data_IF_540910216989
#
_entry.id   IF_540910216989
#
_cell.length_a   1.000
_cell.length_b   1.000
_cell.length_c   1.000
_cell.angle_alpha   90.00
_cell.angle_beta   90.00
_cell.angle_gamma   90.00
#
_symmetry.space_group_name_H-M   'P 1'
#
loop_
_entity.id
_entity.type
_entity.pdbx_description
1 polymer ?
#
# COMPACT_ATOMS: atom_id res chain seq x y z
N UNK A 1 8.76 7.01 -7.93
CA UNK A 1 7.93 7.52 -7.92
C UNK A 1 7.68 8.78 -7.33
N UNK A 2 6.79 9.78 -8.21
CA UNK A 2 6.52 10.98 -7.61
C UNK A 2 5.19 11.73 -7.37
N UNK A 3 5.14 12.19 -5.84
CA UNK A 3 4.06 12.15 -5.35
C UNK A 3 3.17 13.91 -6.47
N UNK A 4 1.94 13.38 -6.77
CA UNK A 4 1.23 14.67 -8.14
C UNK A 4 -0.08 15.19 -7.38
N UNK A 5 -0.59 16.61 -6.90
CA UNK A 5 -1.35 16.93 -6.23
C UNK A 5 -2.20 17.61 -7.53
N UNK A 6 -3.85 17.05 -7.48
CA UNK A 6 -4.72 17.84 -8.84
C UNK A 6 -4.66 19.58 -8.61
N UNK A 7 -4.77 19.40 -7.25
CA UNK A 7 -4.68 20.95 -7.23
C UNK A 7 -4.12 21.77 -7.19
N UNK A 8 -2.26 21.22 -7.57
CA UNK A 8 -1.13 21.96 -7.28
C UNK A 8 -0.29 21.62 -8.55
N UNK A 9 -0.28 22.40 -10.09
CA UNK A 9 1.01 22.31 -10.90
C UNK A 9 0.95 21.67 -12.24
N UNK A 10 0.80 22.20 -13.53
CA UNK A 10 1.36 21.61 -14.51
C UNK A 10 2.72 21.71 -14.10
N UNK A 11 3.07 22.27 -13.26
CA UNK A 11 5.01 22.99 -13.15
C UNK A 11 5.26 21.83 -12.59
N UNK A 12 4.80 21.17 -11.55
CA UNK A 12 5.28 20.12 -10.71
C UNK A 12 5.10 18.66 -11.66
N UNK A 13 4.47 18.69 -12.57
CA UNK A 13 4.64 17.78 -13.67
C UNK A 13 5.44 17.24 -14.30
N UNK A 14 5.49 18.63 -15.31
CA UNK A 14 6.55 18.55 -16.24
C UNK A 14 7.87 18.82 -15.30
N UNK A 15 8.37 19.19 -14.69
CA UNK A 15 9.16 18.75 -13.62
C UNK A 15 9.75 17.59 -13.05
N UNK A 16 8.87 16.70 -12.82
CA UNK A 16 8.86 15.42 -12.32
C UNK A 16 8.82 14.25 -13.89
N UNK A 17 8.39 15.01 -14.78
CA UNK A 17 8.56 13.78 -15.95
C UNK A 17 9.76 14.85 -16.62
N UNK A 18 10.27 15.92 -17.05
CA UNK A 18 11.08 16.14 -17.92
C UNK A 18 12.26 16.29 -17.67
N UNK A 19 12.00 17.12 -15.98
CA UNK A 19 13.83 17.42 -15.69
C UNK A 19 14.27 16.09 -14.77
N UNK A 20 13.44 15.55 -13.97
CA UNK A 20 13.60 13.96 -12.97
C UNK A 20 13.20 12.94 -13.95
N UNK A 21 12.35 12.94 -14.71
CA UNK A 21 12.73 11.46 -15.35
C UNK A 21 11.92 10.29 -14.71
N UNK A 22 11.15 10.62 -13.70
CA UNK A 22 10.64 9.66 -12.85
C UNK A 22 9.60 8.64 -14.06
N UNK A 23 10.13 7.47 -13.05
CA UNK A 23 9.34 6.30 -13.81
C UNK A 23 7.89 6.32 -13.56
N UNK A 24 7.18 6.99 -12.69
CA UNK A 24 5.82 6.75 -12.10
C UNK A 24 5.87 8.22 -11.64
N UNK A 25 4.22 7.84 -11.15
CA UNK A 25 3.35 8.85 -10.72
C UNK A 25 2.54 8.52 -9.17
N UNK A 26 2.42 9.19 -8.72
CA UNK A 26 1.41 9.26 -7.39
C UNK A 26 0.37 10.00 -7.24
N UNK A 27 -0.86 9.89 -7.77
CA UNK A 27 -2.00 11.13 -7.20
C UNK A 27 -2.58 10.88 -5.68
N UNK A 28 -2.36 12.16 -5.33
CA UNK A 28 -2.81 12.00 -3.71
C UNK A 28 -4.04 12.76 -3.88
N UNK A 29 -4.83 13.13 -4.48
CA UNK A 29 -6.08 13.79 -4.12
C UNK A 29 -6.44 14.46 -5.04
N UNK A 30 -8.16 15.26 -5.23
CA UNK A 30 -8.61 16.43 -5.91
C UNK A 30 -9.45 15.88 -6.62
N UNK A 31 -9.95 16.14 -8.05
CA UNK A 31 -11.30 15.82 -9.02
C UNK A 31 -10.68 15.01 -9.80
N UNK A 32 -11.77 14.05 -10.77
CA UNK A 32 -11.39 12.91 -11.09
C UNK A 32 -11.40 13.22 -12.46
N UNK A 33 -11.74 13.97 -13.03
CA UNK A 33 -11.53 14.85 -14.46
C UNK A 33 -10.01 15.34 -14.61
N UNK A 34 -9.90 16.05 -13.13
CA UNK A 34 -8.38 16.48 -13.23
C UNK A 34 -7.66 15.78 -13.40
N UNK A 35 -7.47 14.38 -12.82
CA UNK A 35 -6.48 13.37 -12.93
C UNK A 35 -6.32 12.84 -14.23
N UNK A 36 -7.63 12.37 -14.84
CA UNK A 36 -7.77 12.49 -16.22
C UNK A 36 -6.62 12.93 -16.81
N UNK A 37 -6.93 14.02 -16.91
CA UNK A 37 -6.37 15.14 -18.11
C UNK A 37 -4.60 15.44 -17.43
N UNK A 38 -4.17 14.90 -15.98
CA UNK A 38 -2.79 14.94 -15.93
C UNK A 38 -2.31 13.94 -16.15
N UNK A 39 -2.67 12.86 -16.08
CA UNK A 39 -2.95 11.36 -16.26
C UNK A 39 -1.96 11.73 -17.93
N UNK A 40 -3.23 11.85 -18.40
CA UNK A 40 -2.78 12.20 -20.22
C UNK A 40 -1.81 12.67 -20.89
N UNK A 41 -1.69 13.89 -20.11
CA UNK A 41 -0.57 15.27 -20.14
C UNK A 41 0.93 14.35 -19.84
N UNK A 42 0.73 13.98 -18.93
CA UNK A 42 2.28 12.83 -18.17
C UNK A 42 2.48 11.84 -19.83
N UNK A 43 1.38 11.22 -19.29
CA UNK A 43 1.66 9.74 -20.49
C UNK A 43 2.71 10.76 -21.91
N UNK A 44 2.00 11.98 -22.55
CA UNK A 44 2.51 12.06 -23.98
C UNK A 44 3.77 12.88 -23.42
N UNK A 45 4.09 13.18 -22.53
CA UNK A 45 5.43 13.62 -22.13
C UNK A 45 6.19 12.74 -22.09
N UNK A 46 6.31 11.86 -21.58
CA UNK A 46 6.86 10.79 -21.42
C UNK A 46 7.69 10.31 -22.37
N UNK A 47 8.77 9.73 -22.15
CA UNK A 47 9.94 9.50 -23.13
C UNK A 47 9.37 7.79 -23.36
N UNK A 48 9.22 6.94 -21.78
CA UNK A 48 8.45 5.45 -21.79
C UNK A 48 7.41 6.04 -20.94
N UNK A 49 6.83 5.01 -20.97
CA UNK A 49 5.01 4.90 -20.37
C UNK A 49 5.57 5.23 -18.70
N UNK A 50 4.90 6.02 -18.23
CA UNK A 50 4.85 6.28 -16.89
C UNK A 50 3.84 5.01 -15.99
N UNK A 51 4.56 4.92 -14.90
CA UNK A 51 3.58 3.82 -13.97
C UNK A 51 2.77 5.42 -12.90
N UNK A 52 1.36 4.61 -13.48
CA UNK A 52 0.70 5.43 -12.49
C UNK A 52 0.22 4.88 -11.26
N UNK A 53 0.19 5.53 -10.39
CA UNK A 53 -0.01 4.58 -9.26
C UNK A 53 -1.13 5.52 -8.27
N UNK A 54 -2.20 4.58 -7.32
CA UNK A 54 -3.07 5.45 -6.30
C UNK A 54 -3.09 4.67 -5.01
N UNK A 55 -3.41 5.33 -4.39
CA UNK A 55 -3.52 4.86 -2.59
C UNK A 55 -5.03 5.24 -2.23
N UNK A 56 -5.72 3.60 -2.83
CA UNK A 56 -7.38 3.73 -3.40
C UNK A 56 -7.75 2.50 -2.02
N UNK A 57 -7.40 2.13 -0.95
CA UNK A 57 -7.69 1.20 -0.02
C UNK A 57 -9.22 0.69 -0.23
N UNK A 58 -10.33 1.86 0.30
CA UNK A 58 -11.75 1.78 0.09
C UNK A 58 -12.56 2.63 -1.45
N UNK A 59 -11.51 2.11 -2.53
CA UNK A 59 -11.52 2.79 -3.64
C UNK A 59 -11.26 4.66 -3.81
N UNK A 60 -11.57 4.85 -4.77
CA UNK A 60 -11.03 6.29 -5.72
C UNK A 60 -11.33 7.19 -4.34
N UNK A 61 -12.64 7.22 -3.58
CA UNK A 61 -13.04 7.80 -2.86
C UNK A 61 -12.09 8.66 -1.71
N UNK A 62 -11.58 7.50 -1.43
CA UNK A 62 -10.22 8.02 -0.63
C UNK A 62 -9.36 9.15 -1.43
N UNK A 63 -9.37 9.23 -2.32
CA UNK A 63 -8.23 10.56 -2.40
C UNK A 63 -9.71 11.37 -3.39
N UNK A 64 -10.13 11.18 -4.33
CA UNK A 64 -11.08 11.98 -5.57
C UNK A 64 -12.22 11.75 -5.21
N UNK A 65 -12.97 13.47 -5.25
CA UNK A 65 -14.25 13.46 -4.95
C UNK A 65 -15.12 12.93 -6.10
N UNK A 66 -16.42 13.28 -5.95
CA UNK A 66 -16.95 12.72 -7.01
C UNK A 66 -17.05 11.07 -7.62
N UNK A 67 -15.99 10.24 -6.43
CA UNK A 67 -16.25 8.79 -7.02
C UNK A 67 -17.19 7.88 -6.26
N UNK A 68 -17.50 7.00 -5.93
CA UNK A 68 -18.20 5.82 -5.23
C UNK A 68 -17.60 5.88 -4.32
N UNK A 69 -18.45 5.59 -2.80
CA UNK A 69 -17.75 6.14 -1.67
C UNK A 69 -18.25 4.43 -0.92
N UNK A 70 -17.16 3.94 -0.64
CA UNK A 70 -17.25 2.26 -0.24
C UNK A 70 -17.17 2.29 1.32
N UNK A 71 -17.22 1.53 2.13
CA UNK A 71 -17.06 1.37 3.72
C UNK A 71 -15.60 1.02 3.94
N UNK A 72 -15.10 1.25 5.17
CA UNK A 72 -13.71 1.41 5.55
C UNK A 72 -13.25 -0.49 4.78
N UNK A 73 -12.00 -0.82 5.14
CA UNK A 73 -11.73 -2.42 5.20
C UNK A 73 -12.37 -2.87 6.77
N UNK A 74 -12.73 -2.14 7.95
CA UNK A 74 -12.69 -3.24 8.92
C UNK A 74 -14.02 -3.42 8.67
N UNK A 75 -15.23 -2.73 8.11
CA UNK A 75 -16.38 -2.92 7.86
C UNK A 75 -16.58 -4.17 6.62
N UNK A 76 -15.59 -4.19 5.80
CA UNK A 76 -15.61 -5.23 4.47
C UNK A 76 -14.62 -6.52 5.58
N UNK A 77 -14.30 -6.36 6.60
CA UNK A 77 -13.91 -7.65 7.46
C UNK A 77 -14.83 -8.54 7.94
N UNK A 78 -16.06 -8.02 8.18
CA UNK A 78 -17.37 -8.18 8.56
C UNK A 78 -17.94 -9.46 7.81
N UNK A 79 -17.73 -9.12 6.97
CA UNK A 79 -17.75 -10.28 5.18
C UNK A 79 -17.75 -11.08 5.18
N UNK A 80 -18.53 -12.12 5.83
CA UNK A 80 -18.20 -13.73 5.99
C UNK A 80 -17.46 -14.49 4.43
N UNK A 81 -18.40 -13.99 3.69
CA UNK A 81 -18.41 -14.43 2.22
C UNK A 81 -17.09 -13.57 1.50
N UNK A 82 -15.93 -14.45 0.80
CA UNK A 82 -14.30 -13.69 0.10
C UNK A 82 -14.98 -13.37 -1.11
N UNK A 83 -15.77 -14.31 -1.59
CA UNK A 83 -16.07 -13.56 -3.46
C UNK A 83 -16.36 -12.54 -2.90
N UNK A 84 -17.54 -11.92 -2.40
CA UNK A 84 -17.85 -10.10 -1.91
C UNK A 84 -16.83 -9.37 -2.19
N UNK A 85 -15.55 -9.81 -1.61
CA UNK A 85 -14.30 -9.21 -1.20
C UNK A 85 -13.57 -9.35 -3.07
N UNK A 86 -13.50 -10.28 -3.31
CA UNK A 86 -12.97 -10.72 -4.59
C UNK A 86 -13.54 -9.78 -6.01
N UNK A 87 -14.96 -9.43 -5.64
CA UNK A 87 -15.72 -8.61 -6.95
C UNK A 87 -15.60 -7.08 -6.34
N UNK A 88 -14.87 -6.88 -4.90
CA UNK A 88 -15.02 -5.36 -4.24
C UNK A 88 -13.83 -4.89 -5.17
N UNK A 89 -12.70 -6.12 -5.15
CA UNK A 89 -11.33 -5.80 -5.72
C UNK A 89 -11.79 -5.59 -7.15
N UNK A 90 -12.14 -6.36 -7.67
CA UNK A 90 -12.35 -5.95 -9.25
C UNK A 90 -13.09 -5.07 -9.91
N UNK A 91 -14.39 -4.55 -8.80
CA UNK A 91 -14.66 -3.27 -8.86
C UNK A 91 -13.52 -1.88 -9.03
N UNK A 92 -12.83 -2.02 -7.90
CA UNK A 92 -11.33 -0.98 -7.75
C UNK A 92 -10.40 -0.96 -8.62
N UNK A 93 -10.22 -2.14 -9.52
CA UNK A 93 -9.96 -2.32 -10.58
C UNK A 93 -10.30 -1.80 -11.86
N UNK A 94 -11.37 -1.65 -12.06
CA UNK A 94 -12.63 -1.04 -12.91
C UNK A 94 -12.18 0.47 -12.80
N UNK A 95 -12.71 0.86 -12.06
CA UNK A 95 -12.10 2.17 -11.42
C UNK A 95 -10.67 3.07 -11.55
N UNK A 96 -9.81 1.83 -11.22
CA UNK A 96 -8.45 2.65 -11.40
C UNK A 96 -8.51 2.52 -13.09
N UNK A 97 -8.53 1.27 -13.77
CA UNK A 97 -8.35 1.18 -14.99
C UNK A 97 -8.60 2.18 -15.97
N UNK A 98 -10.45 3.15 -15.54
CA UNK A 98 -10.66 4.11 -16.28
C UNK A 98 -9.97 5.39 -16.00
N UNK A 99 -9.05 5.51 -14.91
CA UNK A 99 -7.88 7.05 -14.78
C UNK A 99 -6.88 6.30 -15.05
N UNK A 100 -6.80 5.29 -16.22
CA UNK A 100 -5.36 4.96 -16.21
C UNK A 100 -4.44 4.32 -15.00
N UNK A 101 -4.59 4.12 -14.28
CA UNK A 101 -4.09 3.49 -12.80
C UNK A 101 -3.74 2.16 -13.23
N UNK A 102 -2.25 2.15 -13.00
CA UNK A 102 -1.58 0.62 -12.80
C UNK A 102 -1.96 0.08 -11.75
N UNK A 103 -1.41 0.75 -10.71
CA UNK A 103 -1.14 0.09 -9.65
C UNK A 103 -1.66 0.59 -8.34
N UNK A 104 -2.27 0.22 -7.24
CA UNK A 104 -3.23 0.49 -6.45
C UNK A 104 -2.05 0.45 -5.06
N UNK A 105 -1.88 0.98 -4.20
CA UNK A 105 -1.38 1.05 -3.00
C UNK A 105 -2.42 0.33 -1.74
N UNK A 106 -2.79 -1.11 -2.56
CA UNK A 106 -3.74 -1.53 -1.32
C UNK A 106 -4.11 -3.73 -1.66
N UNK A 107 -4.45 -4.52 -1.19
CA UNK A 107 -4.56 -3.60 0.41
C UNK A 107 -3.82 -3.71 1.41
N UNK A 108 -4.56 -3.11 2.58
CA UNK A 108 -4.24 -3.16 3.60
C UNK A 108 -3.88 -4.66 4.56
N UNK A 109 -2.63 -5.06 5.00
CA UNK A 109 -2.46 -6.05 5.21
C UNK A 109 -1.97 -6.71 7.00
N UNK A 110 -2.28 -5.12 7.55
CA UNK A 110 -2.03 -4.99 9.18
C UNK A 110 -2.65 -5.48 9.80
N UNK A 111 -2.45 -6.25 10.72
CA UNK A 111 -3.33 -6.77 11.93
C UNK A 111 -3.75 -6.11 12.89
N UNK A 112 -5.16 -5.30 13.10
CA UNK A 112 -5.38 -4.03 13.78
C UNK A 112 -5.44 -5.07 15.63
N UNK A 113 -4.06 -5.47 16.28
CA UNK A 113 -4.76 -6.02 17.32
C UNK A 113 -4.35 -4.91 18.48
N UNK A 114 -3.91 -3.76 18.35
CA UNK A 114 -3.78 -2.79 19.43
C UNK A 114 -4.62 -1.52 18.63
N UNK A 115 -6.17 -1.66 19.78
CA UNK A 115 -6.85 -0.25 19.77
C UNK A 115 -6.91 0.95 19.34
N UNK A 116 -5.77 1.29 20.37
CA UNK A 116 -5.18 2.43 20.47
C UNK A 116 -4.17 2.94 18.93
N UNK A 117 -3.82 2.05 18.11
CA UNK A 117 -2.88 2.17 16.97
C UNK A 117 -3.83 3.69 16.42
N UNK A 118 -2.88 4.31 16.13
CA UNK A 118 -3.27 5.84 15.52
C UNK A 118 -3.49 6.18 14.14
N UNK A 119 -3.21 4.64 13.52
CA UNK A 119 -2.55 4.93 12.09
C UNK A 119 -3.59 3.90 11.61
N UNK A 120 -3.73 2.54 11.13
CA UNK A 120 -4.33 1.44 10.77
C UNK A 120 -5.46 1.27 11.33
N UNK A 121 -5.90 1.04 12.50
CA UNK A 121 -7.41 1.22 12.98
C UNK A 121 -8.30 0.64 12.14
N UNK A 122 -9.52 1.06 11.87
CA UNK A 122 -10.24 1.02 10.63
C UNK A 122 -10.01 1.00 9.35
N UNK A 123 -8.41 0.88 8.88
CA UNK A 123 -8.13 0.78 7.39
C UNK A 123 -7.69 -1.09 7.59
N UNK A 124 -7.42 -1.60 8.59
CA UNK A 124 -7.41 -3.02 8.65
C UNK A 124 -8.68 -3.47 8.71
N UNK A 125 -8.65 -5.17 7.78
CA UNK A 125 -9.62 -6.11 7.71
C UNK A 125 -10.06 -6.68 9.28
N UNK A 126 -9.35 -6.39 10.12
CA UNK A 126 -9.61 -6.69 11.49
C UNK A 126 -8.17 -6.96 12.50
N UNK A 127 -8.45 -8.28 13.46
CA UNK A 127 -7.46 -8.43 14.63
C UNK A 127 -7.18 -10.17 14.68
N UNK A 128 -7.72 -10.72 13.70
CA UNK A 128 -7.54 -12.10 14.04
C UNK A 128 -6.66 -12.39 12.24
N UNK A 129 -5.35 -12.53 12.38
CA UNK A 129 -4.30 -12.59 11.30
C UNK A 129 -4.49 -13.59 10.01
N UNK A 130 -5.56 -14.78 10.32
CA UNK A 130 -6.01 -15.49 9.39
C UNK A 130 -6.95 -15.11 8.46
N UNK A 131 -8.15 -14.11 9.42
CA UNK A 131 -9.16 -13.68 9.15
C UNK A 131 -8.44 -12.41 7.76
N UNK A 132 -7.65 -12.26 8.54
CA UNK A 132 -7.08 -10.42 7.69
C UNK A 132 -6.56 -11.03 6.55
N UNK A 133 -5.64 -12.37 6.66
CA UNK A 133 -4.80 -12.59 5.41
C UNK A 133 -6.14 -12.94 4.00
N UNK A 134 -7.26 -13.68 4.63
CA UNK A 134 -8.34 -14.19 3.41
C UNK A 134 -8.77 -12.93 2.92
N UNK A 135 -8.71 -12.05 3.39
CA UNK A 135 -9.31 -10.77 2.93
C UNK A 135 -8.53 -10.42 1.55
N UNK A 136 -6.87 -10.07 2.21
CA UNK A 136 -5.95 -9.28 1.75
C UNK A 136 -5.97 -10.12 0.08
N UNK A 137 -5.75 -11.43 0.38
CA UNK A 137 -5.70 -12.44 -0.96
C UNK A 137 -7.36 -12.07 -1.84
N UNK A 138 -7.96 -12.36 -1.26
CA UNK A 138 -9.48 -12.13 -2.30
C UNK A 138 -9.50 -10.60 -2.97
N UNK A 139 -9.16 -9.32 -1.84
CA UNK A 139 -8.96 -8.16 -2.42
C UNK A 139 -7.91 -8.08 -3.66
N UNK A 140 -6.80 -9.01 -3.09
CA UNK A 140 -5.62 -8.50 -3.81
C UNK A 140 -5.57 -9.02 -4.97
N UNK A 141 -6.11 -10.28 -5.53
CA UNK A 141 -6.81 -11.11 -6.26
C UNK A 141 -7.53 -10.66 -7.42
N UNK A 142 -8.85 -10.38 -6.93
CA UNK A 142 -10.04 -8.90 -7.30
C UNK A 142 -9.19 -8.45 -7.88
N UNK A 143 -8.13 -7.29 -7.77
CA UNK A 143 -7.31 -6.28 -8.25
C UNK A 143 -6.66 -6.38 -9.41
N UNK A 144 -5.93 -7.98 -9.39
CA UNK A 144 -5.01 -7.92 -10.07
C UNK A 144 -6.12 -8.93 -11.35
N UNK A 145 -6.68 -9.61 -11.00
CA UNK A 145 -7.74 -10.26 -12.45
C UNK A 145 -8.80 -9.13 -12.87
N UNK A 146 -8.58 -8.03 -12.52
CA UNK A 146 -8.98 -6.72 -13.07
C UNK A 146 -8.19 -6.60 -13.67
N UNK A 147 -6.89 -6.24 -13.62
CA UNK A 147 -5.81 -5.99 -14.63
C UNK A 147 -5.12 -5.07 -13.94
N UNK A 148 -4.81 -4.45 -12.29
CA UNK A 148 -4.27 -3.50 -11.52
C UNK A 148 -3.70 -4.10 -11.05
N UNK A 149 -2.18 -3.82 -10.82
CA UNK A 149 -1.38 -4.25 -9.51
C UNK A 149 -1.86 -4.10 -8.26
N UNK A 150 -2.19 -4.93 -7.07
CA UNK A 150 -1.84 -5.07 -5.62
C UNK A 150 -0.60 -4.76 -4.99
N UNK A 151 -0.53 -3.72 -3.96
CA UNK A 151 0.44 -4.03 -2.95
C UNK A 151 -0.01 -3.69 -2.07
N UNK A 152 0.35 -5.18 -1.35
CA UNK A 152 0.10 -5.63 0.01
C UNK A 152 1.08 -4.07 1.46
N UNK A 153 0.01 -3.67 2.07
CA UNK A 153 1.04 -2.69 3.09
C UNK A 153 0.81 -3.01 4.61
N UNK A 154 1.48 -2.81 5.47
CA UNK A 154 2.32 -1.79 5.49
C UNK A 154 3.90 -3.03 6.01
N UNK A 155 4.68 -3.51 5.31
CA UNK A 155 5.71 -4.49 5.52
C UNK A 155 6.48 -4.26 6.59
N UNK A 156 6.97 -4.82 7.58
CA UNK A 156 6.68 -6.20 8.36
C UNK A 156 4.98 -6.14 9.24
N UNK A 157 4.21 -5.24 9.38
CA UNK A 157 2.48 -4.97 9.53
C UNK A 157 3.11 -3.95 10.80
N UNK A 158 2.21 -2.81 10.42
CA UNK A 158 1.81 -1.73 11.31
C UNK A 158 0.88 -2.15 12.37
N UNK A 159 0.41 -3.03 12.52
CA UNK A 159 -0.75 -3.00 13.42
C UNK A 159 -0.73 -3.36 14.60
N UNK A 160 0.11 -2.98 15.64
CA UNK A 160 0.52 -3.17 16.49
C UNK A 160 1.27 -2.34 17.26
N UNK A 161 1.18 -0.81 16.61
CA UNK A 161 2.02 0.37 17.04
C UNK A 161 1.31 1.44 17.72
N UNK A 162 1.61 1.69 18.79
CA UNK A 162 1.08 3.25 19.45
C UNK A 162 1.41 4.43 18.61
N UNK A 163 2.24 4.31 17.93
CA UNK A 163 3.51 5.66 17.04
C UNK A 163 2.73 5.98 15.91
N UNK A 164 2.54 7.09 15.37
CA UNK A 164 2.29 7.24 14.02
C UNK A 164 3.54 7.69 13.27
N UNK A 165 3.57 6.88 12.37
CA UNK A 165 4.72 6.70 11.63
C UNK A 165 4.91 8.01 10.62
N UNK A 166 4.05 9.42 10.31
CA UNK A 166 3.83 10.08 10.20
C UNK A 166 4.47 11.00 10.97
N UNK A 167 4.94 10.92 12.11
CA UNK A 167 5.28 12.17 13.27
C UNK A 167 6.75 11.36 13.94
N UNK A 168 6.62 10.00 13.63
CA UNK A 168 8.30 9.42 14.46
C UNK A 168 8.25 7.90 14.02
N UNK A 169 9.16 7.01 13.87
CA UNK A 169 9.56 5.66 14.18
C UNK A 169 9.03 4.75 14.83
N UNK A 170 7.54 4.09 14.61
CA UNK A 170 7.67 3.46 16.04
C UNK A 170 8.26 2.24 15.51
N UNK A 171 8.24 1.50 16.76
CA UNK A 171 9.07 0.37 17.23
C UNK A 171 8.34 -0.84 17.36
N UNK A 172 8.39 -2.14 16.63
CA UNK A 172 7.73 -2.79 17.01
C UNK A 172 8.99 -4.24 17.72
N UNK A 173 8.73 -3.94 19.17
CA UNK A 173 9.40 -4.62 20.69
C UNK A 173 9.32 -5.94 20.45
N UNK A 174 9.06 -6.60 19.57
CA UNK A 174 8.22 -8.15 19.31
C UNK A 174 9.52 -9.60 19.38
N UNK A 175 8.91 -10.43 19.89
CA UNK A 175 10.27 -11.94 19.19
C UNK A 175 9.66 -11.91 17.79
N UNK A 176 10.23 -12.53 17.44
CA UNK A 176 10.36 -13.36 15.96
C UNK A 176 9.02 -14.44 15.94
N UNK A 177 9.05 -15.25 16.82
CA UNK A 177 7.55 -15.85 17.19
C UNK A 177 6.52 -15.29 16.79
N UNK A 178 6.32 -14.13 17.61
CA UNK A 178 5.43 -13.17 17.83
C UNK A 178 5.10 -12.66 16.10
N UNK A 179 6.22 -12.05 15.79
CA UNK A 179 5.92 -11.23 14.56
C UNK A 179 5.17 -12.30 13.31
N UNK A 180 5.75 -13.70 13.30
CA UNK A 180 5.90 -14.92 12.29
C UNK A 180 4.33 -14.92 12.61
N UNK A 181 3.67 -15.22 14.16
CA UNK A 181 2.07 -15.10 13.75
C UNK A 181 1.30 -14.37 13.83
N UNK A 182 1.27 -12.95 13.68
CA UNK A 182 0.43 -12.07 13.42
C UNK A 182 1.18 -10.96 12.69
N UNK A 183 1.86 -10.24 13.03
CA UNK A 183 2.38 -9.10 12.22
C UNK A 183 2.78 -10.10 10.01
N UNK A 184 3.53 -10.73 10.39
CA UNK A 184 4.11 -11.53 9.14
C UNK A 184 3.22 -12.37 8.71
N UNK A 185 2.20 -13.31 9.17
CA UNK A 185 0.96 -13.76 9.06
C UNK A 185 0.40 -13.66 7.13
N UNK A 186 -0.02 -12.36 7.53
CA UNK A 186 -1.08 -11.96 6.13
C UNK A 186 -0.01 -11.74 5.15
N UNK A 187 1.47 -11.46 4.92
CA UNK A 187 2.05 -10.89 4.28
C UNK A 187 2.80 -12.26 3.47
N UNK A 188 3.17 -12.78 4.56
CA UNK A 188 3.51 -14.64 3.95
C UNK A 188 2.26 -15.01 3.05
N UNK A 189 1.00 -15.27 3.53
CA UNK A 189 -0.01 -15.90 3.08
C UNK A 189 -0.12 -14.81 1.63
N UNK A 190 0.23 -14.02 1.49
CA UNK A 190 -0.18 -12.83 0.23
C UNK A 190 0.77 -13.76 -0.91
N UNK A 191 2.44 -13.31 0.11
CA UNK A 191 3.38 -14.20 -1.13
C UNK A 191 3.31 -15.27 -1.66
N UNK A 192 2.43 -16.43 -0.50
CA UNK A 192 2.16 -17.80 -1.35
C UNK A 192 1.25 -17.77 -2.05
N UNK A 193 0.12 -16.75 -2.16
CA UNK A 193 -0.98 -16.38 -3.16
C UNK A 193 0.16 -16.26 -4.44
N UNK A 194 0.70 -15.65 -4.31
CA UNK A 194 1.58 -15.39 -5.50
C UNK A 194 1.20 -13.35 -6.19
N UNK A 195 0.68 -12.43 -4.82
CA UNK A 195 0.29 -11.04 -4.98
C UNK A 195 1.87 -10.32 -5.46
N UNK A 196 1.47 -9.36 -6.45
CA UNK A 196 2.21 -8.54 -7.36
C UNK A 196 3.36 -7.70 -6.58
N UNK A 197 2.93 -7.37 -5.53
CA UNK A 197 3.56 -5.83 -4.80
C UNK A 197 3.92 -5.99 -3.27
N UNK A 198 4.47 -5.46 -2.77
CA UNK A 198 4.29 -5.41 -1.53
C UNK A 198 5.42 -3.34 -1.02
N UNK A 199 4.42 -3.04 -0.19
CA UNK A 199 5.00 -1.73 0.16
C UNK A 199 5.67 -2.03 1.75
N UNK A 200 6.67 -1.43 1.88
CA UNK A 200 7.41 -1.79 3.26
C UNK A 200 7.61 -0.45 4.25
N UNK A 201 6.52 -0.54 5.17
CA UNK A 201 6.57 0.60 6.36
C UNK A 201 8.12 0.82 6.70
N UNK A 202 7.91 2.43 7.26
CA UNK A 202 9.06 2.95 8.56
C UNK A 202 8.63 2.80 9.83
N UNK A 203 9.25 1.27 10.00
CA UNK A 203 8.86 0.66 11.18
C UNK A 203 10.72 0.54 12.01
N UNK A 204 11.02 0.51 13.12
CA UNK A 204 12.08 -0.33 14.16
C UNK A 204 11.39 -1.47 14.31
N UNK A 205 12.54 -2.67 14.01
CA UNK A 205 12.22 -4.28 14.26
C UNK A 205 13.62 -4.46 14.91
N UNK A 206 13.81 -4.28 16.09
CA UNK A 206 14.69 -4.55 16.15
C UNK A 206 15.41 -6.27 16.21
N UNK A 207 14.44 -7.07 16.95
CA UNK A 207 14.63 -8.81 16.12
C UNK A 207 15.40 -8.99 15.24
N UNK A 208 15.11 -8.22 13.70
CA UNK A 208 15.92 -8.30 12.42
C UNK A 208 16.59 -7.30 12.04
N UNK A 209 16.35 -6.11 12.25
CA UNK A 209 17.40 -5.11 12.25
C UNK A 209 17.66 -4.65 13.64
N UNK A 210 19.02 -4.89 14.07
CA UNK A 210 19.40 -4.24 15.59
C UNK A 210 20.14 -3.01 15.78
N UNK A 211 20.61 -2.70 14.25
CA UNK A 211 20.43 -0.90 14.76
C UNK A 211 19.63 -0.20 14.90
N UNK A 212 19.80 0.65 15.98
CA UNK A 212 18.45 1.61 16.68
C UNK A 212 18.29 2.54 15.86
N UNK A 213 17.24 3.14 15.00
CA UNK A 213 16.62 4.22 15.08
C UNK A 213 16.94 4.07 13.21
N UNK A 214 16.93 2.69 12.40
CA UNK A 214 16.92 2.26 10.89
C UNK A 214 15.79 1.96 11.06
N UNK A 215 14.73 2.67 10.07
CA UNK A 215 13.40 2.10 9.42
C UNK A 215 13.48 1.05 8.22
N UNK A 216 12.64 -0.29 8.84
CA UNK A 216 12.85 -1.29 7.57
C UNK A 216 12.57 -0.65 6.44
N UNK A 217 12.29 -0.16 5.95
CA UNK A 217 12.22 0.77 4.39
C UNK A 217 13.91 0.67 4.22
N UNK A 218 14.76 1.17 5.30
CA UNK A 218 16.00 1.55 4.63
C UNK A 218 17.09 0.43 5.15
N UNK A 219 16.42 -0.73 6.15
CA UNK A 219 16.94 -1.92 6.61
C UNK A 219 17.47 -3.26 5.44
N UNK A 220 18.56 -3.06 4.91
CA UNK A 220 19.02 -4.68 4.16
C UNK A 220 18.64 -5.57 4.78
N UNK A 221 18.59 -5.37 6.17
CA UNK A 221 18.34 -7.38 6.72
C UNK A 221 16.38 -7.84 6.76
N UNK A 222 15.64 -6.18 6.70
CA UNK A 222 14.14 -6.37 6.68
C UNK A 222 14.32 -6.59 5.04
N UNK A 223 14.42 -5.48 4.28
CA UNK A 223 13.69 -5.84 2.59
C UNK A 223 14.71 -6.63 1.79
N UNK A 224 16.06 -7.09 1.92
CA UNK A 224 16.68 -8.02 1.59
C UNK A 224 16.27 -9.31 2.09
N UNK A 225 17.10 -9.77 3.76
CA UNK A 225 17.12 -10.65 3.85
C UNK A 225 15.69 -11.21 4.61
N UNK A 226 15.23 -10.26 5.11
CA UNK A 226 13.96 -11.06 5.36
C UNK A 226 12.58 -11.04 4.03
N UNK A 227 12.39 -10.23 3.66
CA UNK A 227 11.31 -10.11 2.26
C UNK A 227 11.79 -10.68 1.42
N UNK A 228 12.99 -10.55 0.47
CA UNK A 228 13.69 -11.57 -0.66
C UNK A 228 13.74 -12.61 0.04
N UNK A 229 15.24 -12.73 0.08
CA UNK A 229 15.62 -14.39 0.61
C UNK A 229 15.10 -15.37 1.37
N UNK A 230 14.25 -14.73 2.53
CA UNK A 230 13.75 -15.47 3.75
C UNK A 230 12.53 -15.98 2.94
N UNK A 231 11.39 -14.86 2.79
CA UNK A 231 9.90 -15.52 2.34
C UNK A 231 9.86 -15.00 0.87
N UNK A 232 11.22 -15.32 0.00
CA UNK A 232 11.12 -15.33 -1.44
C UNK A 232 10.55 -14.52 -2.07
N UNK A 233 9.97 -13.49 -1.80
CA UNK A 233 9.29 -12.33 -2.58
C UNK A 233 9.68 -12.03 -3.83
N UNK A 234 9.32 -12.29 -5.13
CA UNK A 234 9.81 -11.65 -6.05
C UNK A 234 8.70 -10.76 -6.78
N UNK A 235 7.69 -10.01 -6.63
CA UNK A 235 7.46 -9.14 -6.90
C UNK A 235 7.51 -7.89 -6.87
N UNK A 236 6.65 -6.58 -7.14
CA UNK A 236 7.31 -5.29 -7.13
C UNK A 236 7.12 -4.58 -5.21
N UNK A 237 8.97 -4.05 -4.85
CA UNK A 237 9.08 -3.77 -3.67
C UNK A 237 8.71 -2.14 -4.10
N UNK A 238 7.79 -1.52 -2.71
CA UNK A 238 7.79 0.01 -3.06
C UNK A 238 8.27 0.20 -1.45
N UNK A 239 8.30 1.69 -1.23
CA UNK A 239 9.34 2.43 0.25
C UNK A 239 7.39 2.80 0.34
N UNK A 240 7.00 2.75 1.83
CA UNK A 240 6.08 4.19 2.49
C UNK A 240 6.89 5.47 1.72
N UNK A 241 5.90 6.20 2.09
CA UNK A 241 6.82 7.94 1.73
C UNK A 241 7.73 8.33 2.38
N UNK A 242 8.66 8.96 1.94
CA UNK A 242 10.51 9.15 2.31
C UNK A 242 10.31 10.13 2.66
N UNK A 243 8.98 11.37 2.68
CA UNK A 243 8.74 12.29 3.18
C UNK A 243 8.52 12.19 4.51
N UNK A 244 7.75 11.31 5.13
CA UNK A 244 7.70 10.79 6.49
C UNK A 244 8.29 11.11 7.76
N UNK A 245 8.18 11.63 9.32
CA UNK A 245 9.19 11.75 9.81
C UNK A 245 9.70 10.57 10.62
N UNK A 246 9.51 9.29 9.70
CA UNK A 246 9.58 8.19 10.51
C UNK A 246 10.70 7.18 9.52
N UNK A 247 11.09 8.49 8.68
CA UNK A 247 12.39 8.13 8.18
C UNK A 247 13.85 8.68 8.57
#
# INVERSE_FOLDING_TARGET
IAPVDTKHNQALLRDAVDTYKVGGLLFSGGKMQTQAILTNQAQRMARLPLMITFDGEWGLAMRLRGTPLFPRNMVLGCIQDNRLIYEYGREMARQCRELGVQVNFAPVADVNVNPKNPVINNRSFGEDPVRVADKVIAYATGLEGGGVLSVCKHFPGHGDTDVDSHKALPVLPFTRERLDSVELYPFKEAIRAGLSGMMVGHLQVPVIEPLGGLPSSLSRNVVYGLLTEELAFKGLIFTDALAMRGV
#
